data_IF_228166802616
#
_entry.id   IF_228166802616
#
_cell.length_a   1.000
_cell.length_b   1.000
_cell.length_c   1.000
_cell.angle_alpha   90.00
_cell.angle_beta   90.00
_cell.angle_gamma   90.00
#
_symmetry.space_group_name_H-M   'P 1'
#
loop_
_entity.id
_entity.type
_entity.pdbx_description
1 polymer ?
#
# COMPACT_ATOMS: atom_id res chain seq x y z
N UNK A 1 30.01 45.01 51.53
CA UNK A 1 28.26 44.59 50.47
C UNK A 1 28.32 45.69 49.14
N UNK A 2 29.18 45.13 47.79
CA UNK A 2 28.73 43.66 47.11
C UNK A 2 29.93 43.64 46.15
N UNK A 3 29.71 42.04 46.13
CA UNK A 3 31.21 41.51 45.24
C UNK A 3 30.64 41.46 43.99
N UNK A 4 32.21 41.92 43.09
CA UNK A 4 31.65 41.72 41.43
C UNK A 4 31.98 40.37 41.33
N UNK A 5 30.96 39.55 40.43
CA UNK A 5 31.23 38.41 39.52
C UNK A 5 30.37 38.42 38.39
N UNK A 6 31.27 38.25 37.85
CA UNK A 6 31.44 37.36 36.11
C UNK A 6 30.50 37.30 35.21
N UNK A 7 31.04 37.89 33.90
CA UNK A 7 30.83 37.43 33.12
C UNK A 7 30.20 36.28 32.69
N UNK A 8 28.98 35.78 31.96
CA UNK A 8 28.21 34.69 32.04
C UNK A 8 28.16 34.58 30.38
N UNK A 9 29.21 33.68 29.87
CA UNK A 9 29.06 33.49 28.85
C UNK A 9 28.15 32.42 28.18
N UNK A 10 27.89 32.67 26.80
CA UNK A 10 26.97 32.73 26.19
C UNK A 10 26.96 30.70 26.26
N UNK A 11 26.01 30.30 26.15
CA UNK A 11 25.63 28.88 25.83
C UNK A 11 24.69 28.88 24.36
N UNK A 12 25.79 28.58 23.55
CA UNK A 12 25.45 27.86 22.05
C UNK A 12 24.20 26.72 22.70
N UNK A 13 23.06 27.11 22.93
CA UNK A 13 22.31 25.68 22.40
C UNK A 13 21.58 25.61 20.87
N UNK A 14 22.56 24.34 20.96
CA UNK A 14 22.42 23.35 19.70
C UNK A 14 20.44 22.98 19.27
N UNK A 15 19.89 23.91 18.95
CA UNK A 15 18.67 22.97 18.37
C UNK A 15 18.63 22.10 17.60
N UNK A 16 18.88 20.92 17.94
CA UNK A 16 18.72 19.20 17.90
C UNK A 16 17.09 19.53 17.64
N UNK A 17 16.64 20.01 16.32
CA UNK A 17 15.63 19.15 15.96
C UNK A 17 15.95 17.98 15.49
N UNK A 18 15.78 16.67 16.36
CA UNK A 18 15.35 15.69 15.90
C UNK A 18 14.08 15.79 15.07
N UNK A 19 14.05 15.72 14.09
CA UNK A 19 12.92 15.27 13.14
C UNK A 19 13.21 13.71 13.23
N UNK A 20 12.10 13.48 14.12
CA UNK A 20 11.35 11.81 13.49
C UNK A 20 10.72 12.20 12.64
N UNK A 21 11.50 11.54 11.60
CA UNK A 21 10.63 11.25 9.90
C UNK A 21 10.51 9.88 10.59
N UNK A 22 8.97 10.10 11.30
CA UNK A 22 8.29 8.66 10.93
C UNK A 22 8.56 8.89 9.76
N UNK A 23 8.91 8.06 9.11
CA UNK A 23 8.26 6.70 7.87
C UNK A 23 7.70 6.41 8.41
N UNK A 24 5.99 6.76 7.71
CA UNK A 24 4.95 5.90 7.65
C UNK A 24 5.06 4.86 6.91
N UNK A 25 5.15 3.80 7.43
CA UNK A 25 4.96 2.97 6.89
C UNK A 25 3.51 3.06 5.84
N UNK A 26 3.31 2.97 4.57
CA UNK A 26 1.85 2.70 4.00
C UNK A 26 1.98 1.60 4.15
N UNK A 27 1.48 0.62 5.02
CA UNK A 27 0.75 -0.46 4.73
C UNK A 27 -0.41 -0.59 3.94
N UNK A 28 -0.56 -0.91 2.86
CA UNK A 28 -2.19 -1.09 2.22
C UNK A 28 -3.13 -2.09 2.74
N UNK A 29 -3.29 -3.05 1.90
CA UNK A 29 -4.19 -4.46 2.66
C UNK A 29 -2.92 -4.56 3.84
N UNK A 30 -2.76 -5.14 5.05
CA UNK A 30 -1.76 -5.82 6.04
C UNK A 30 -1.27 -7.35 5.23
N UNK A 31 -0.38 -7.99 5.73
CA UNK A 31 -0.01 -9.58 5.20
C UNK A 31 -1.32 -9.85 4.95
N UNK A 32 -2.22 -9.94 5.72
CA UNK A 32 -3.38 -10.84 5.63
C UNK A 32 -4.24 -10.69 4.46
N UNK A 33 -4.33 -8.93 4.09
CA UNK A 33 -5.28 -8.57 2.79
C UNK A 33 -4.80 -9.06 1.76
N UNK A 34 -3.11 -9.33 1.62
CA UNK A 34 -2.72 -9.30 0.14
C UNK A 34 -2.67 -11.13 0.05
N UNK A 35 -2.50 -11.45 1.47
CA UNK A 35 -2.36 -13.28 1.19
C UNK A 35 -3.89 -13.20 0.50
N UNK A 36 -5.16 -13.24 0.91
CA UNK A 36 -6.45 -13.75 0.71
C UNK A 36 -6.60 -13.12 -0.51
N UNK A 37 -6.12 -12.05 -1.66
CA UNK A 37 -6.19 -10.84 -2.82
C UNK A 37 -5.79 -12.41 -3.72
N UNK A 38 -3.96 -12.73 -3.37
CA UNK A 38 -2.94 -13.39 -3.86
C UNK A 38 -3.70 -14.62 -4.17
N UNK A 39 -4.43 -15.40 -3.03
CA UNK A 39 -4.74 -16.70 -3.34
C UNK A 39 -6.01 -16.76 -3.61
N UNK A 40 -7.01 -15.77 -3.73
CA UNK A 40 -8.04 -16.11 -4.59
C UNK A 40 -8.01 -15.55 -6.04
N UNK A 41 -6.75 -14.97 -6.61
CA UNK A 41 -6.17 -15.08 -7.84
C UNK A 41 -5.50 -16.10 -8.39
N UNK A 42 -4.74 -16.99 -7.44
CA UNK A 42 -4.00 -18.04 -7.93
C UNK A 42 -5.55 -19.39 -8.16
N UNK A 43 -6.30 -19.24 -7.00
CA UNK A 43 -7.68 -20.72 -7.08
C UNK A 43 -8.47 -19.90 -8.59
N UNK A 44 -8.57 -18.75 -9.00
CA UNK A 44 -9.09 -18.41 -9.94
C UNK A 44 -8.53 -18.82 -11.17
N UNK A 45 -6.90 -18.91 -11.21
CA UNK A 45 -6.51 -19.19 -12.24
C UNK A 45 -6.22 -20.59 -12.62
N UNK A 46 -6.49 -21.78 -11.12
CA UNK A 46 -5.70 -22.58 -11.21
C UNK A 46 -6.50 -23.60 -12.35
N UNK A 47 -5.40 -24.60 -13.11
CA UNK A 47 -5.72 -25.15 -14.15
C UNK A 47 -5.44 -24.84 -15.39
N UNK A 48 -5.34 -23.38 -15.65
CA UNK A 48 -4.97 -22.84 -17.10
C UNK A 48 -3.25 -22.69 -17.07
N UNK A 49 -3.17 -22.51 -18.45
CA UNK A 49 -1.99 -22.32 -18.88
C UNK A 49 -1.11 -20.61 -18.59
N UNK A 50 -2.31 -19.59 -17.69
CA UNK A 50 -1.55 -18.65 -17.27
C UNK A 50 -1.11 -19.03 -15.66
N UNK A 51 -1.26 -19.81 -15.06
CA UNK A 51 -1.41 -20.41 -13.63
C UNK A 51 0.04 -20.92 -13.79
N UNK A 52 0.33 -21.27 -14.63
CA UNK A 52 2.23 -22.63 -15.17
C UNK A 52 2.73 -21.56 -15.47
N UNK A 53 2.22 -20.31 -16.37
CA UNK A 53 3.08 -19.31 -16.53
C UNK A 53 3.81 -18.12 -15.32
N UNK A 54 2.29 -18.23 -14.86
CA UNK A 54 2.98 -17.62 -13.68
C UNK A 54 4.25 -18.24 -12.39
N UNK A 55 3.22 -19.45 -12.20
CA UNK A 55 4.20 -20.38 -11.60
C UNK A 55 5.59 -20.59 -11.88
N UNK A 56 5.74 -20.36 -13.22
CA UNK A 56 7.12 -20.80 -13.77
C UNK A 56 8.15 -19.03 -13.43
N UNK A 57 7.20 -17.80 -13.80
CA UNK A 57 7.68 -16.84 -13.32
C UNK A 57 8.21 -16.27 -11.83
N UNK A 58 7.13 -16.88 -10.95
CA UNK A 58 7.75 -16.97 -9.96
C UNK A 58 8.35 -17.68 -9.33
N UNK A 59 8.98 -18.69 -9.99
CA UNK A 59 9.82 -20.01 -9.57
C UNK A 59 8.99 -20.92 -8.72
N UNK A 60 7.77 -20.79 -8.96
CA UNK A 60 7.22 -21.66 -7.74
C UNK A 60 6.63 -20.85 -6.22
N UNK A 61 6.64 -19.65 -6.37
CA UNK A 61 5.91 -18.78 -4.91
C UNK A 61 4.95 -18.70 -5.34
N UNK A 62 3.88 -19.07 -4.46
CA UNK A 62 2.26 -18.88 -4.84
C UNK A 62 2.21 -17.28 -5.15
N UNK A 63 1.10 -16.60 -5.40
CA UNK A 63 0.78 -15.48 -5.31
C UNK A 63 0.26 -15.04 -4.36
N UNK A 64 -0.15 -15.69 -3.61
CA UNK A 64 -0.12 -15.29 -2.10
C UNK A 64 0.87 -15.03 -1.23
N UNK A 65 1.91 -15.40 -1.58
CA UNK A 65 3.50 -15.34 -1.11
C UNK A 65 4.03 -13.74 -1.53
N UNK A 66 3.65 -14.33 -2.89
CA UNK A 66 4.12 -12.81 -3.95
C UNK A 66 4.12 -12.10 -3.60
N UNK A 67 2.90 -11.61 -3.26
CA UNK A 67 1.66 -10.59 -2.73
C UNK A 67 2.19 -9.75 -1.32
N UNK A 68 3.40 -10.22 -0.73
CA UNK A 68 4.14 -9.73 -0.20
C UNK A 68 5.46 -8.97 -0.16
N UNK A 69 5.84 -9.22 -1.79
CA UNK A 69 7.43 -9.18 -1.48
C UNK A 69 7.91 -7.75 -1.72
N UNK A 70 6.50 -6.63 -2.78
CA UNK A 70 6.78 -5.53 -2.38
C UNK A 70 6.69 -4.81 -1.17
N UNK A 71 6.08 -5.80 -0.34
CA UNK A 71 6.30 -4.70 1.21
C UNK A 71 7.51 -5.19 1.82
N UNK A 72 8.00 -6.79 1.81
CA UNK A 72 9.38 -7.05 2.44
C UNK A 72 10.28 -6.14 2.06
N UNK A 73 10.66 -6.14 0.76
CA UNK A 73 11.85 -5.07 0.18
C UNK A 73 12.21 -3.83 0.77
N UNK A 74 10.94 -2.99 1.46
CA UNK A 74 10.73 -2.23 2.39
C UNK A 74 12.05 -2.16 3.67
N UNK A 75 12.10 -3.70 3.75
CA UNK A 75 13.21 -3.67 5.00
C UNK A 75 14.66 -4.05 4.76
N UNK A 76 15.03 -3.42 3.51
CA UNK A 76 16.13 -2.90 3.25
C UNK A 76 16.42 -1.89 2.89
N UNK A 77 15.52 -0.70 3.08
CA UNK A 77 15.75 0.69 2.85
C UNK A 77 16.92 1.10 3.90
N UNK A 78 16.79 0.41 5.25
CA UNK A 78 17.98 1.19 6.03
C UNK A 78 19.22 0.65 5.81
N UNK A 79 19.58 0.34 5.16
CA UNK A 79 20.89 -1.24 5.37
C UNK A 79 21.47 -1.29 3.79
N UNK A 80 20.37 -1.38 2.70
CA UNK A 80 20.34 -2.29 1.35
C UNK A 80 19.74 -3.50 1.41
N UNK A 81 20.21 -3.79 0.05
CA UNK A 81 19.57 -5.65 -0.64
C UNK A 81 20.73 -6.49 0.22
N UNK A 82 22.09 -5.98 0.33
CA UNK A 82 22.59 -6.97 1.25
C UNK A 82 22.92 -7.19 2.45
N UNK A 83 22.24 -6.74 3.50
CA UNK A 83 22.69 -6.55 4.54
C UNK A 83 21.18 -8.53 5.50
N UNK A 84 21.98 -9.31 5.20
CA UNK A 84 21.93 -10.37 5.61
C UNK A 84 20.72 -10.68 6.94
N UNK A 85 20.18 -9.40 7.72
CA UNK A 85 19.48 -9.52 8.87
C UNK A 85 18.04 -8.94 8.59
N UNK A 86 17.89 -8.80 6.94
CA UNK A 86 16.97 -8.60 6.42
C UNK A 86 16.38 -9.85 5.46
N UNK A 87 14.97 -9.35 5.12
CA UNK A 87 14.02 -10.72 4.07
C UNK A 87 15.49 -10.83 3.01
N UNK A 88 15.09 -12.04 2.62
CA UNK A 88 16.21 -12.84 1.32
C UNK A 88 15.58 -14.19 1.25
N UNK A 89 15.15 -14.15 -0.31
CA UNK A 89 14.83 -15.05 -0.72
C UNK A 89 15.60 -16.26 -1.26
N UNK A 90 16.60 -16.90 -0.69
CA UNK A 90 17.74 -17.78 -0.82
C UNK A 90 17.51 -19.04 -1.67
N UNK A 91 15.45 -19.32 -1.39
CA UNK A 91 15.70 -20.63 -2.21
C UNK A 91 15.25 -20.37 -3.46
N UNK A 92 15.44 -18.87 -3.97
CA UNK A 92 14.76 -18.51 -5.51
C UNK A 92 16.21 -17.12 -5.61
N UNK A 93 17.21 -17.66 -6.19
CA UNK A 93 17.95 -16.62 -5.99
C UNK A 93 17.94 -15.91 -7.29
N UNK A 94 17.27 -16.52 -8.44
CA UNK A 94 17.48 -15.58 -9.79
C UNK A 94 16.43 -14.46 -9.07
N UNK A 95 14.91 -14.51 -8.29
CA UNK A 95 14.31 -13.87 -7.54
C UNK A 95 15.25 -13.07 -7.12
N UNK A 96 16.16 -13.27 -5.75
CA UNK A 96 16.64 -12.10 -4.99
C UNK A 96 17.10 -11.38 -6.04
N UNK A 97 18.39 -11.55 -6.80
CA UNK A 97 18.81 -11.07 -7.76
C UNK A 97 17.54 -9.81 -8.59
N UNK A 98 16.90 -10.49 -8.99
CA UNK A 98 16.28 -9.56 -9.60
C UNK A 98 15.53 -8.64 -8.80
N UNK A 99 14.85 -8.44 -7.53
CA UNK A 99 14.42 -8.05 -6.44
C UNK A 99 15.73 -6.79 -6.36
N UNK A 100 17.08 -7.17 -6.04
CA UNK A 100 18.31 -6.29 -5.59
C UNK A 100 18.53 -5.52 -6.66
N UNK A 101 18.33 -5.49 -8.12
CA UNK A 101 18.62 -5.38 -9.46
C UNK A 101 16.73 -3.82 -9.51
N UNK A 102 16.00 -4.03 -9.44
CA UNK A 102 14.48 -3.32 -8.71
C UNK A 102 15.13 -2.50 -7.75
N UNK A 103 15.14 -2.67 -6.60
CA UNK A 103 15.39 -1.73 -5.67
C UNK A 103 16.57 -1.05 -5.80
N UNK A 104 17.81 -1.18 -6.45
CA UNK A 104 18.98 -0.09 -6.48
C UNK A 104 18.20 0.74 -7.91
N UNK A 105 16.79 0.39 -8.58
CA UNK A 105 16.99 1.33 -9.80
C UNK A 105 16.04 2.17 -9.52
N UNK A 106 15.30 1.38 -8.12
CA UNK A 106 13.79 2.60 -7.68
C UNK A 106 14.16 2.60 -6.13
N UNK A 107 15.22 3.15 -5.55
CA UNK A 107 16.00 3.28 -4.77
C UNK A 107 14.48 4.11 -3.44
N UNK A 108 14.47 3.53 -2.11
CA UNK A 108 13.79 4.76 -1.17
C UNK A 108 14.21 6.22 -1.46
N UNK A 109 13.03 6.51 -1.60
CA UNK A 109 12.95 8.05 -1.83
C UNK A 109 11.89 9.02 -0.51
N UNK A 110 12.08 9.93 0.46
CA UNK A 110 11.09 10.49 1.07
C UNK A 110 10.24 11.45 0.38
N UNK A 111 10.40 12.07 -0.56
CA UNK A 111 9.59 13.07 -1.33
C UNK A 111 9.24 12.43 -2.20
N UNK A 112 7.89 12.36 -3.01
CA UNK A 112 7.14 11.83 -4.01
C UNK A 112 7.82 12.91 -5.62
N UNK A 113 8.65 11.87 -6.56
CA UNK A 113 9.31 12.95 -7.41
C UNK A 113 8.42 11.97 -8.69
N UNK A 114 8.07 13.33 -9.24
CA UNK A 114 8.06 13.05 -11.30
C UNK A 114 9.07 12.70 -11.79
N UNK A 115 10.58 12.59 -11.22
CA UNK A 115 11.63 12.73 -12.02
C UNK A 115 12.56 11.07 -11.73
N UNK A 116 12.11 11.45 -10.53
CA UNK A 116 13.04 10.17 -9.26
C UNK A 116 12.25 9.21 -9.22
N UNK A 117 11.93 7.58 -9.37
CA UNK A 117 11.60 6.74 -9.56
C UNK A 117 11.99 6.18 -7.94
N UNK A 118 11.04 5.65 -6.87
CA UNK A 118 10.51 4.92 -5.91
C UNK A 118 10.00 3.88 -5.83
N UNK A 119 10.54 2.81 -5.11
CA UNK A 119 9.36 1.73 -4.97
C UNK A 119 8.69 1.99 -3.76
N UNK A 120 8.94 2.91 -3.17
CA UNK A 120 7.71 3.83 -2.24
C UNK A 120 6.35 3.93 -2.52
N UNK A 121 6.34 4.80 -3.79
CA UNK A 121 5.23 6.02 -4.59
C UNK A 121 4.68 4.75 -5.43
N UNK A 122 5.04 3.44 -5.57
CA UNK A 122 4.07 2.44 -6.59
C UNK A 122 3.23 2.11 -6.04
N UNK A 123 2.75 1.83 -4.56
CA UNK A 123 2.22 1.25 -3.39
C UNK A 123 0.57 2.04 -3.79
N UNK A 124 0.68 3.30 -3.71
CA UNK A 124 -0.64 4.49 -3.62
C UNK A 124 -0.88 5.77 -4.31
N UNK A 125 -1.69 6.45 -4.50
CA UNK A 125 -1.96 7.71 -4.82
C UNK A 125 -3.23 8.36 -3.95
N UNK A 126 -2.73 9.82 -3.69
CA UNK A 126 -3.29 10.29 -2.56
C UNK A 126 -4.10 11.31 -3.23
N UNK A 127 -5.71 10.88 -4.12
CA UNK A 127 -6.34 11.94 -4.57
C UNK A 127 -7.01 12.69 -3.87
N UNK A 128 -7.10 13.78 -3.66
CA UNK A 128 -8.18 14.27 -2.71
C UNK A 128 -9.49 14.23 -2.39
N UNK A 129 -10.24 13.98 -1.83
CA UNK A 129 -11.16 13.04 -1.58
C UNK A 129 -12.77 14.46 -1.14
N UNK A 130 -11.92 15.88 -0.62
CA UNK A 130 -13.16 16.54 -0.15
C UNK A 130 -14.10 17.30 -1.20
N UNK A 131 -13.83 17.55 -2.58
CA UNK A 131 -14.33 17.21 -3.59
C UNK A 131 -14.27 16.29 -4.85
N UNK A 132 -15.46 15.47 -4.35
CA UNK A 132 -15.13 14.36 -5.38
C UNK A 132 -14.50 14.47 -6.85
N UNK A 133 -13.42 13.94 -7.06
CA UNK A 133 -12.49 13.75 -8.07
C UNK A 133 -12.92 12.17 -9.15
N UNK A 134 -12.60 12.97 -10.06
CA UNK A 134 -11.62 11.30 -10.73
C UNK A 134 -10.45 11.22 -10.65
N UNK A 135 -9.91 10.67 -10.73
CA UNK A 135 -7.98 10.27 -10.84
C UNK A 135 -7.27 11.51 -12.25
N UNK A 136 -8.20 11.00 -13.08
CA UNK A 136 -7.99 11.95 -14.34
C UNK A 136 -7.85 13.77 -13.65
N UNK A 137 -8.62 14.02 -13.29
CA UNK A 137 -9.20 15.56 -12.77
C UNK A 137 -8.35 16.42 -11.97
N UNK A 138 -7.58 15.75 -11.74
CA UNK A 138 -6.48 16.58 -11.06
C UNK A 138 -4.72 16.50 -11.05
N UNK A 139 -4.44 16.93 -10.16
CA UNK A 139 -2.70 16.94 -9.77
C UNK A 139 -2.46 16.48 -8.91
N UNK A 140 -2.94 17.42 -7.40
CA UNK A 140 -2.33 16.72 -5.88
C UNK A 140 -2.50 15.12 -5.56
N UNK A 141 -1.21 14.75 -5.55
CA UNK A 141 -1.36 13.18 -4.62
C UNK A 141 -1.05 12.13 -5.94
N UNK A 142 -1.25 12.65 -7.67
CA UNK A 142 -1.39 12.06 -8.27
C UNK A 142 0.54 11.95 -8.91
N UNK A 143 0.88 11.02 -9.01
CA UNK A 143 2.15 10.99 -9.53
C UNK A 143 2.70 10.22 -10.54
N UNK A 144 3.68 10.54 -11.38
CA UNK A 144 4.18 9.66 -12.51
C UNK A 144 4.52 8.56 -12.34
N UNK A 145 4.57 7.84 -10.75
CA UNK A 145 4.94 6.52 -10.67
C UNK A 145 4.10 5.34 -9.79
N UNK A 146 2.79 6.50 -9.12
CA UNK A 146 1.66 5.56 -8.27
C UNK A 146 1.21 4.54 -8.68
N UNK A 147 0.55 3.76 -8.17
CA UNK A 147 -0.25 2.90 -8.28
C UNK A 147 -0.73 2.65 -9.72
N UNK A 148 -1.56 3.73 -10.11
CA UNK A 148 -2.37 3.72 -11.08
C UNK A 148 -1.31 3.56 -12.39
N UNK A 149 -0.36 4.26 -12.20
CA UNK A 149 0.95 4.41 -13.21
C UNK A 149 1.86 2.55 -13.29
N UNK A 150 2.15 2.41 -12.02
CA UNK A 150 2.52 0.68 -11.75
C UNK A 150 1.90 0.21 -12.58
N UNK A 151 0.41 -0.23 -12.81
CA UNK A 151 -0.10 -1.62 -13.04
C UNK A 151 0.28 -1.63 -14.45
N UNK A 152 -0.71 -0.48 -15.31
CA UNK A 152 -0.47 -0.57 -16.46
C UNK A 152 1.24 -0.63 -17.09
N UNK A 153 2.03 -0.03 -16.94
CA UNK A 153 3.64 -0.16 -16.93
C UNK A 153 4.04 -1.80 -16.80
N UNK A 154 3.55 -2.69 -15.29
CA UNK A 154 3.51 -4.00 -15.75
C UNK A 154 2.97 -5.21 -16.49
N UNK A 155 1.86 -4.80 -16.82
CA UNK A 155 0.99 -5.09 -18.22
C UNK A 155 1.93 -5.17 -19.39
N UNK A 156 2.24 -3.81 -19.75
CA UNK A 156 2.83 -3.57 -20.83
C UNK A 156 4.60 -4.44 -21.01
N UNK A 157 5.03 -4.61 -19.84
CA UNK A 157 6.11 -5.74 -19.64
C UNK A 157 5.74 -7.33 -19.67
N UNK A 158 4.81 -7.07 -19.35
CA UNK A 158 3.83 -9.16 -19.32
C UNK A 158 3.44 -9.31 -20.81
N UNK A 159 3.31 -8.15 -21.82
CA UNK A 159 2.84 -7.74 -23.11
C UNK A 159 4.15 -8.31 -24.33
N UNK A 160 5.04 -7.46 -23.43
CA UNK A 160 6.63 -7.21 -24.48
C UNK A 160 6.00 -5.63 -25.18
N UNK A 161 5.18 -4.69 -24.65
CA UNK A 161 5.39 -3.28 -25.31
C UNK A 161 6.91 -3.33 -24.95
N UNK A 162 6.80 -3.53 -23.34
CA UNK A 162 7.99 -2.67 -22.38
C UNK A 162 9.27 -3.83 -22.73
N UNK A 163 10.72 -3.37 -22.88
CA UNK A 163 11.38 -4.24 -22.68
C UNK A 163 11.64 -4.40 -21.12
N UNK A 164 12.64 -5.93 -21.15
CA UNK A 164 12.51 -6.07 -19.65
C UNK A 164 13.58 -5.91 -19.12
N UNK A 165 14.94 -5.26 -20.22
CA UNK A 165 15.89 -4.64 -19.58
C UNK A 165 15.48 -2.69 -19.00
N UNK A 166 14.55 -2.47 -18.94
CA UNK A 166 13.98 -0.64 -18.72
C UNK A 166 14.94 -0.79 -17.74
N UNK A 167 14.59 0.98 -17.59
CA UNK A 167 15.60 1.50 -16.49
C UNK A 167 15.01 1.55 -15.19
N UNK A 168 13.86 0.59 -15.04
CA UNK A 168 13.10 0.25 -13.54
C UNK A 168 13.82 -1.02 -13.28
N UNK A 169 14.20 -1.80 -14.07
CA UNK A 169 14.19 -3.62 -13.65
C UNK A 169 13.35 -4.32 -13.57
N UNK A 170 11.95 -3.45 -13.93
CA UNK A 170 11.08 -4.66 -13.97
C UNK A 170 10.87 -4.98 -15.03
N UNK A 171 11.46 -6.43 -14.75
CA UNK A 171 11.06 -8.07 -15.43
C UNK A 171 9.73 -8.23 -15.84
N UNK A 172 9.59 -9.60 -16.34
CA UNK A 172 8.05 -10.16 -16.09
C UNK A 172 8.04 -10.87 -14.65
N UNK A 173 9.22 -11.41 -14.27
CA UNK A 173 8.64 -11.73 -12.61
C UNK A 173 8.88 -10.75 -11.70
N UNK A 174 9.17 -9.77 -11.78
CA UNK A 174 9.08 -8.47 -11.07
C UNK A 174 7.12 -7.51 -11.54
N UNK A 175 6.84 -7.81 -12.68
CA UNK A 175 5.54 -7.26 -13.29
C UNK A 175 4.46 -8.40 -12.09
N UNK A 176 4.79 -9.62 -12.67
CA UNK A 176 4.17 -10.42 -11.83
C UNK A 176 3.92 -10.28 -10.26
N UNK A 177 5.07 -9.82 -9.26
CA UNK A 177 5.09 -9.50 -8.20
C UNK A 177 4.33 -8.55 -7.83
N UNK A 178 4.80 -7.40 -8.59
CA UNK A 178 4.31 -5.75 -8.47
C UNK A 178 2.37 -5.73 -8.86
N UNK A 179 2.02 -6.43 -9.51
CA UNK A 179 0.94 -7.39 -9.96
C UNK A 179 0.40 -7.55 -8.68
N UNK A 180 0.65 -8.61 -8.20
CA UNK A 180 0.01 -9.84 -6.98
C UNK A 180 0.18 -8.67 -5.92
N UNK A 181 0.36 -7.31 -5.63
CA UNK A 181 0.93 -6.52 -4.59
C UNK A 181 -0.17 -5.50 -4.81
N UNK A 182 0.16 -4.69 -6.10
CA UNK A 182 -0.63 -3.21 -6.48
C UNK A 182 -2.39 -3.77 -6.86
N UNK A 183 -2.64 -5.01 -7.27
CA UNK A 183 -4.01 -5.03 -6.92
C UNK A 183 -4.52 -5.19 -5.76
N UNK A 184 -3.80 -5.84 -4.89
CA UNK A 184 -4.86 -5.34 -3.33
C UNK A 184 -4.20 -3.85 -2.94
N UNK A 185 -3.33 -3.33 -3.31
CA UNK A 185 -2.99 -2.16 -2.84
C UNK A 185 -4.13 -1.03 -3.37
N UNK A 186 -4.76 -1.11 -4.60
CA UNK A 186 -5.38 -0.45 -5.52
C UNK A 186 -6.97 -0.33 -5.32
N UNK A 187 -7.37 -1.39 -4.37
CA UNK A 187 -8.53 -1.96 -3.95
C UNK A 187 -8.30 -1.36 -1.90
N UNK A 188 -7.54 -0.83 -1.68
CA UNK A 188 -7.39 -0.42 -0.60
C UNK A 188 -8.16 1.14 -0.67
N UNK A 189 -9.23 1.49 -0.06
CA UNK A 189 -9.50 2.98 0.10
C UNK A 189 -8.47 3.78 -0.04
N UNK A 190 -7.39 3.86 1.15
CA UNK A 190 -7.05 5.09 2.08
C UNK A 190 -5.38 4.62 1.05
N UNK A 191 -5.48 3.81 -0.16
CA UNK A 191 -4.41 3.98 -0.99
C UNK A 191 -4.71 4.70 -1.92
N UNK A 192 -5.84 5.09 -2.22
CA UNK A 192 -6.43 5.95 -3.37
C UNK A 192 -6.55 7.31 -2.75
N UNK A 193 -7.81 7.28 -1.94
CA UNK A 193 -7.53 8.44 -1.43
C UNK A 193 -6.99 9.18 -0.53
N UNK A 194 -6.97 10.66 -0.08
CA UNK A 194 -6.64 11.08 1.01
C UNK A 194 -7.18 12.41 1.13
N UNK A 195 -7.50 12.79 2.49
CA UNK A 195 -8.29 14.35 3.25
C UNK A 195 -6.92 14.89 3.22
N UNK A 196 -7.48 16.48 2.97
CA UNK A 196 -6.40 17.85 2.90
C UNK A 196 -6.83 18.91 3.73
N UNK A 197 -5.96 19.04 4.44
CA UNK A 197 -5.97 20.17 5.57
C UNK A 197 -5.43 21.47 5.57
N UNK A 198 -5.77 22.36 5.73
CA UNK A 198 -4.97 24.09 5.94
C UNK A 198 -4.66 23.60 7.87
N UNK A 199 -3.13 24.45 8.35
CA UNK A 199 -3.17 25.00 9.53
C UNK A 199 -4.40 24.67 10.91
N UNK A 200 -5.57 24.68 10.49
CA UNK A 200 -6.25 25.08 11.28
C UNK A 200 -7.15 23.77 11.43
N UNK A 201 -6.89 22.54 10.81
CA UNK A 201 -7.19 21.16 10.53
C UNK A 201 -8.65 21.44 10.00
N UNK A 202 -9.07 22.12 8.95
CA UNK A 202 -9.94 22.18 8.48
C UNK A 202 -9.92 21.38 6.83
N UNK A 203 -10.72 20.65 6.59
CA UNK A 203 -10.31 19.94 5.02
C UNK A 203 -10.45 21.39 3.96
N UNK A 204 -9.62 21.14 2.87
CA UNK A 204 -9.13 21.80 1.98
C UNK A 204 -8.85 21.52 0.64
N UNK A 205 -9.44 22.00 -0.47
CA UNK A 205 -9.37 22.01 -1.99
C UNK A 205 -7.64 21.77 -2.86
N UNK A 206 -6.90 20.94 -2.40
CA UNK A 206 -5.21 21.76 -2.86
C UNK A 206 -5.04 21.86 -4.20
N UNK A 207 -6.27 21.08 -5.35
CA UNK A 207 -6.14 21.71 -6.52
C UNK A 207 -6.49 22.80 -6.91
N UNK A 208 -7.39 23.42 -6.31
CA UNK A 208 -7.62 24.93 -6.18
C UNK A 208 -6.54 25.84 -5.71
N UNK A 209 -5.38 25.61 -5.67
CA UNK A 209 -4.20 26.30 -4.86
C UNK A 209 -4.22 26.10 -3.40
N UNK A 210 -4.68 25.76 -2.92
CA UNK A 210 -4.16 25.86 -1.13
C UNK A 210 -3.18 24.85 -0.97
N UNK A 211 -2.33 25.62 -0.15
CA UNK A 211 -1.42 24.51 0.12
C UNK A 211 -1.52 23.96 1.52
N UNK A 212 -2.26 22.39 1.48
CA UNK A 212 -2.28 21.59 2.54
C UNK A 212 -1.97 20.49 2.81
N UNK A 213 -1.70 20.09 4.61
CA UNK A 213 -1.02 19.09 4.81
C UNK A 213 -1.92 17.53 4.28
N UNK A 214 -1.33 17.15 4.10
CA UNK A 214 -1.79 15.41 3.58
C UNK A 214 -1.91 14.65 4.26
N UNK A 215 -3.52 14.18 4.02
CA UNK A 215 -3.72 13.03 5.59
C UNK A 215 -2.42 11.63 5.60
N UNK A 216 -2.24 11.65 3.75
CA UNK A 216 -0.78 10.79 3.46
C UNK A 216 -1.80 9.46 3.94
N UNK A 217 -3.37 8.77 2.91
CA UNK A 217 -4.06 7.70 3.13
C UNK A 217 -4.42 8.04 4.38
N UNK A 218 -4.66 8.96 5.73
CA UNK A 218 -5.09 8.25 6.44
C UNK A 218 -3.92 8.03 7.58
N UNK A 219 -2.38 8.02 7.44
CA UNK A 219 -1.64 7.95 7.92
C UNK A 219 -1.13 8.71 9.36
N UNK A 220 -1.86 10.28 8.60
CA UNK A 220 -1.65 11.34 9.95
C UNK A 220 -2.73 11.79 10.34
N UNK A 221 -4.10 10.51 10.27
CA UNK A 221 -5.27 10.62 11.00
C UNK A 221 -5.60 9.50 11.79
N UNK A 222 -6.22 9.60 13.27
CA UNK A 222 -6.09 9.02 14.43
C UNK A 222 -7.71 8.67 14.57
N UNK A 223 -7.86 7.37 14.74
CA UNK A 223 -9.09 6.87 14.58
C UNK A 223 -9.19 6.74 16.42
N UNK A 224 -10.83 7.41 16.66
CA UNK A 224 -11.00 6.77 18.22
C UNK A 224 -12.10 5.87 18.21
N UNK A 225 -12.58 4.97 18.45
CA UNK A 225 -13.47 4.14 18.47
C UNK A 225 -14.48 4.32 20.31
N UNK A 226 -15.59 4.72 20.19
CA UNK A 226 -16.33 4.72 21.38
C UNK A 226 -17.14 3.70 22.29
N UNK A 227 -16.74 3.80 23.45
CA UNK A 227 -16.85 3.05 24.48
C UNK A 227 -18.94 1.97 23.94
N UNK A 228 -18.59 0.67 23.91
CA UNK A 228 -19.97 0.27 24.23
C UNK A 228 -20.57 -0.53 25.46
N UNK A 229 -21.13 -1.05 25.52
CA UNK A 229 -21.47 -1.74 26.87
C UNK A 229 -20.88 -2.88 27.17
N UNK A 230 -20.04 -3.77 25.97
CA UNK A 230 -19.25 -4.42 25.44
C UNK A 230 -17.47 -4.17 25.60
N UNK A 231 -17.25 -3.04 25.36
CA UNK A 231 -15.91 -2.80 24.86
C UNK A 231 -15.43 -1.19 25.89
N UNK A 232 -14.38 -1.09 25.58
CA UNK A 232 -13.74 -0.02 26.35
C UNK A 232 -13.18 0.90 24.76
N UNK A 233 -13.28 2.27 25.13
CA UNK A 233 -12.54 3.25 24.44
C UNK A 233 -11.52 2.53 23.96
N UNK A 234 -11.34 2.58 22.63
CA UNK A 234 -9.66 2.13 21.82
C UNK A 234 -9.60 3.59 20.90
N UNK A 235 -8.04 3.21 20.84
CA UNK A 235 -7.67 4.58 20.08
C UNK A 235 -6.10 4.16 18.99
N UNK A 236 -6.79 4.35 18.04
CA UNK A 236 -5.76 4.34 16.68
C UNK A 236 -4.66 5.76 16.20
N UNK A 237 -3.31 5.36 16.87
CA UNK A 237 -2.90 6.39 16.02
C UNK A 237 -2.99 6.50 14.29
N UNK A 238 -2.94 5.65 14.03
CA UNK A 238 -2.88 5.99 12.43
C UNK A 238 -4.16 5.25 11.76
N UNK A 239 -5.46 5.97 10.95
CA UNK A 239 -6.48 5.24 10.78
C UNK A 239 -6.48 4.24 9.43
N UNK A 240 -5.41 4.51 8.62
CA UNK A 240 -4.90 3.87 7.65
C UNK A 240 -4.33 2.18 8.08
N UNK A 241 -3.76 2.25 9.15
CA UNK A 241 -3.31 1.06 9.68
C UNK A 241 -4.04 0.35 10.26
N UNK A 242 -5.26 0.95 11.21
CA UNK A 242 -6.59 0.28 11.34
C UNK A 242 -7.04 -0.29 10.23
N UNK A 243 -7.18 0.25 8.90
CA UNK A 243 -7.80 -0.18 7.96
C UNK A 243 -7.31 -1.44 7.20
N UNK A 244 -6.25 -1.09 7.11
CA UNK A 244 -5.12 -2.42 6.34
C UNK A 244 -4.88 -3.86 7.40
N UNK A 245 -5.02 -3.23 8.49
CA UNK A 245 -4.75 -4.69 9.24
C UNK A 245 -5.93 -4.93 10.40
N UNK A 246 -6.42 -4.36 11.18
CA UNK A 246 -7.56 -4.86 12.12
C UNK A 246 -8.92 -4.86 11.79
N UNK A 247 -9.36 -3.68 10.44
CA UNK A 247 -10.50 -3.87 9.96
C UNK A 247 -10.62 -5.60 8.76
N UNK A 248 -9.43 -5.63 7.99
CA UNK A 248 -9.09 -6.57 7.69
C UNK A 248 -9.47 -7.75 8.18
N UNK A 249 -8.71 -8.50 9.52
CA UNK A 249 -8.67 -9.19 10.61
C UNK A 249 -10.16 -9.57 11.02
N UNK A 250 -10.47 -8.35 11.35
CA UNK A 250 -11.92 -8.45 11.97
C UNK A 250 -13.18 -8.90 11.21
N UNK A 251 -13.02 -8.60 9.99
CA UNK A 251 -13.73 -9.34 8.66
C UNK A 251 -13.68 -10.87 9.17
N UNK A 252 -12.55 -11.27 8.58
CA UNK A 252 -11.84 -12.53 8.15
C UNK A 252 -12.12 -13.57 9.14
N UNK A 253 -12.04 -13.34 10.48
CA UNK A 253 -12.73 -13.87 11.67
C UNK A 253 -14.02 -13.44 12.48
N UNK A 254 -14.73 -12.70 11.54
CA UNK A 254 -16.12 -12.61 12.37
C UNK A 254 -16.14 -11.85 13.85
N UNK A 255 -15.11 -11.12 14.14
CA UNK A 255 -14.95 -10.51 15.79
C UNK A 255 -14.18 -9.41 15.54
N UNK A 256 -14.34 -8.17 16.18
CA UNK A 256 -13.11 -7.07 16.17
C UNK A 256 -12.42 -7.95 18.15
N UNK A 257 -12.42 -8.76 18.17
CA UNK A 257 -11.48 -8.90 19.64
C UNK A 257 -10.60 -9.63 19.53
N UNK A 258 -9.17 -9.70 20.63
CA UNK A 258 -8.25 -9.86 20.37
C UNK A 258 -7.85 -11.43 20.51
N UNK A 259 -7.34 -12.10 19.25
CA UNK A 259 -7.32 -13.37 19.60
C UNK A 259 -5.26 -13.28 20.01
N UNK A 260 -5.71 -14.15 21.01
CA UNK A 260 -4.15 -14.70 21.86
C UNK A 260 -3.25 -15.26 20.89
N UNK A 261 -2.20 -14.91 21.08
CA UNK A 261 -1.05 -15.26 20.23
C UNK A 261 -0.83 -16.95 19.80
N UNK A 262 -0.77 -17.80 20.66
CA UNK A 262 -1.22 -18.71 20.79
C UNK A 262 -2.11 -19.91 19.82
N UNK A 263 -3.12 -18.66 20.03
CA UNK A 263 -4.83 -19.47 19.19
C UNK A 263 -4.48 -18.56 17.94
N UNK A 264 -3.97 -17.95 17.87
CA UNK A 264 -4.02 -16.76 16.36
C UNK A 264 -4.22 -18.25 14.68
N UNK A 265 -3.41 -18.97 14.86
CA UNK A 265 -2.92 -20.10 13.94
C UNK A 265 -4.44 -20.53 13.48
N UNK A 266 -5.05 -21.20 14.65
CA UNK A 266 -5.87 -22.11 14.44
C UNK A 266 -7.29 -21.57 14.24
N UNK A 267 -7.38 -20.09 14.16
CA UNK A 267 -8.58 -19.28 14.45
C UNK A 267 -8.26 -18.23 12.68
N UNK A 268 -7.37 -17.76 12.51
CA UNK A 268 -7.07 -17.09 11.43
C UNK A 268 -6.87 -17.95 10.25
N UNK A 269 -6.19 -19.81 10.16
CA UNK A 269 -5.97 -20.29 8.64
C UNK A 269 -7.48 -20.54 8.34
N UNK A 270 -8.57 -21.31 8.82
CA UNK A 270 -9.49 -21.84 8.53
C UNK A 270 -10.52 -20.86 8.19
N UNK A 271 -10.55 -19.57 9.07
CA UNK A 271 -11.64 -18.47 8.70
C UNK A 271 -11.11 -17.71 7.59
N UNK A 272 -9.39 -17.32 6.84
CA UNK A 272 -8.67 -17.32 5.83
C UNK A 272 -9.48 -18.29 4.82
N UNK A 273 -9.05 -19.34 4.85
CA UNK A 273 -9.67 -20.68 3.77
C UNK A 273 -11.32 -20.40 4.11
N UNK A 274 -11.75 -20.32 4.34
CA UNK A 274 -13.29 -20.19 3.96
C UNK A 274 -13.83 -18.91 3.59
N UNK A 275 -13.27 -17.83 4.18
CA UNK A 275 -13.56 -16.48 2.80
C UNK A 275 -13.05 -16.39 1.55
N UNK A 276 -11.64 -17.20 1.42
CA UNK A 276 -10.83 -17.26 -0.08
C UNK A 276 -11.95 -18.30 -0.47
N UNK A 277 -12.30 -19.19 -0.05
CA UNK A 277 -13.21 -20.21 -0.62
C UNK A 277 -14.22 -19.98 -1.07
N UNK A 278 -15.20 -18.94 -0.36
CA UNK A 278 -16.57 -17.82 -0.45
C UNK A 278 -16.39 -17.30 -1.35
N UNK A 279 -15.42 -16.30 -1.88
CA UNK A 279 -15.27 -15.83 -3.02
C UNK A 279 -14.83 -16.36 -4.34
N UNK A 280 -13.80 -17.43 -4.29
CA UNK A 280 -13.83 -17.87 -5.28
C UNK A 280 -15.16 -18.67 -6.11
N UNK A 281 -15.62 -19.14 -4.97
CA UNK A 281 -17.11 -19.80 -5.32
C UNK A 281 -18.56 -18.37 -5.74
N UNK A 282 -18.25 -17.94 -5.35
CA UNK A 282 -19.22 -16.51 -4.92
C UNK A 282 -18.49 -15.27 -5.80
N UNK A 283 -18.11 -15.17 -7.18
CA UNK A 283 -18.21 -13.95 -7.71
C UNK A 283 -18.94 -12.97 -7.89
N UNK A 284 -19.01 -11.63 -7.41
CA UNK A 284 -19.90 -10.32 -7.35
C UNK A 284 -19.52 -10.44 -8.68
N UNK A 285 -21.06 -10.61 -9.58
CA UNK A 285 -21.21 -10.14 -11.17
C UNK A 285 -20.62 -8.98 -10.80
N UNK A 286 -21.11 -7.90 -10.46
CA UNK A 286 -20.21 -6.55 -10.35
C UNK A 286 -18.94 -6.26 -10.10
N UNK A 287 -18.31 -7.06 -10.06
CA UNK A 287 -16.49 -6.75 -10.03
C UNK A 287 -16.18 -6.98 -11.19
N UNK A 288 -16.57 -6.52 -12.68
CA UNK A 288 -15.53 -7.22 -13.84
C UNK A 288 -15.29 -5.74 -14.69
N UNK A 289 -14.23 -5.41 -14.65
CA UNK A 289 -13.64 -4.67 -15.50
C UNK A 289 -13.64 -4.61 -16.63
N UNK A 290 -13.88 -4.05 -17.59
CA UNK A 290 -14.12 -4.20 -19.13
C UNK A 290 -13.35 -3.28 -19.82
N UNK A 291 -12.71 -3.21 -20.68
CA UNK A 291 -12.16 -2.70 -21.85
C UNK A 291 -10.35 -3.02 -21.71
N UNK A 292 -9.38 -2.49 -22.34
CA UNK A 292 -8.09 -2.72 -22.24
C UNK A 292 -7.72 -2.61 -20.86
N UNK A 293 -7.15 -3.95 -20.06
CA UNK A 293 -6.16 -4.44 -18.58
C UNK A 293 -5.35 -3.11 -18.99
N UNK A 294 -4.42 -2.09 -19.70
CA UNK A 294 -3.41 -0.74 -19.08
C UNK A 294 -5.07 0.05 -18.93
N UNK A 295 -6.18 0.38 -18.88
CA UNK A 295 -7.14 0.92 -18.58
C UNK A 295 -7.58 0.73 -17.05
N UNK A 296 -7.65 -0.26 -16.30
CA UNK A 296 -8.27 -1.03 -15.64
C UNK A 296 -7.90 0.06 -14.00
N UNK A 297 -6.36 0.24 -13.99
CA UNK A 297 -6.17 1.09 -13.19
C UNK A 297 -6.90 2.20 -12.33
N UNK A 298 -6.67 2.90 -13.62
CA UNK A 298 -7.67 4.11 -13.34
C UNK A 298 -9.17 3.98 -12.65
N UNK A 299 -9.77 3.06 -13.49
CA UNK A 299 -11.05 2.78 -13.30
C UNK A 299 -11.56 1.98 -11.94
N UNK A 300 -10.47 1.67 -11.45
CA UNK A 300 -10.28 0.74 -9.97
C UNK A 300 -10.34 2.22 -9.15
N UNK A 301 -9.40 3.28 -9.94
CA UNK A 301 -9.39 4.12 -8.77
C UNK A 301 -10.60 4.91 -8.55
N UNK A 302 -11.20 5.09 -9.81
CA UNK A 302 -12.15 6.29 -9.82
C UNK A 302 -13.57 5.19 -9.29
N UNK A 303 -13.41 4.03 -9.42
CA UNK A 303 -14.87 3.09 -8.48
C UNK A 303 -14.76 2.99 -6.61
N UNK A 304 -13.25 3.38 -6.47
CA UNK A 304 -13.07 3.31 -4.59
C UNK A 304 -13.45 4.95 -4.44
N UNK A 305 -13.28 6.16 -5.29
CA UNK A 305 -13.33 7.02 -4.81
C UNK A 305 -14.77 8.09 -4.41
N UNK A 306 -15.17 8.74 -3.65
CA UNK A 306 -16.06 9.12 -3.25
C UNK A 306 -16.93 9.88 -4.59
N UNK A 307 -18.45 9.13 -4.73
CA UNK A 307 -19.01 9.73 -5.55
C UNK A 307 -19.19 11.03 -5.86
N UNK A 308 -19.18 11.82 -6.51
CA UNK A 308 -19.98 13.41 -6.68
C UNK A 308 -21.35 13.69 -6.34
N UNK A 309 -21.97 12.52 -6.53
CA UNK A 309 -23.43 12.37 -6.36
C UNK A 309 -23.69 11.57 -4.73
N UNK A 310 -22.98 11.35 -4.01
CA UNK A 310 -23.22 10.46 -2.79
C UNK A 310 -24.28 9.95 -2.89
N UNK A 311 -24.06 9.31 -4.38
CA UNK A 311 -25.58 7.67 -5.01
C UNK A 311 -25.04 6.91 -5.43
N UNK A 312 -23.74 6.19 -5.37
CA UNK A 312 -23.29 4.72 -5.70
C UNK A 312 -22.62 3.88 -4.17
N UNK A 313 -22.71 3.25 -3.74
CA UNK A 313 -21.77 2.47 -2.60
C UNK A 313 -20.42 2.35 -3.48
N UNK A 314 -19.42 2.63 -3.27
CA UNK A 314 -17.75 2.80 -3.35
C UNK A 314 -17.59 0.84 -3.12
N UNK A 315 -16.89 0.43 -4.52
CA UNK A 315 -17.07 -0.88 -4.43
C UNK A 315 -15.68 -1.25 -4.04
N UNK A 316 -15.35 -1.01 -2.38
CA UNK A 316 -14.27 -1.82 -2.13
C UNK A 316 -14.45 -2.75 -1.68
N UNK A 317 -13.72 -3.91 -1.63
CA UNK A 317 -13.62 -5.14 -1.65
C UNK A 317 -13.50 -5.64 0.16
#
# INVERSE_FOLDING_TARGET
>A
MCVIRRLIRAPLQLAVLVLFAFISSSLAYGPLGHEIVGAIADRKLAGTLTAEKIKTLLDGIPPERASLIANDIKSWDKNGPDDRRRIHFLAHPEIEQQLHDFWKANPPSPDASDTTPSHHWMHYTDVPVLDAEEYGDGRTGRGNWDVVHTIPYCIGVLRGEIAEDNPRKITRTMAVILLAHCVGDIHQPLHVGAEYFNEAGEPIDCDRGATGLGGEGGNSLSLGQNATAERTRHYYHSFHAYWGLDAVRNLTIGTPDEVPKAERESVYAPAKEKLIADFVANEPKIWRTSGDPKTWAEQWANEILPDRAGGTHPRAI
#
